data_IF_465598319793
#
_entry.id   IF_465598319793
#
_cell.length_a   1.000
_cell.length_b   1.000
_cell.length_c   1.000
_cell.angle_alpha   90.00
_cell.angle_beta   90.00
_cell.angle_gamma   90.00
#
_symmetry.space_group_name_H-M   'P 1'
#
loop_
_entity.id
_entity.type
_entity.pdbx_description
1 polymer ?
#
# COMPACT_ATOMS: atom_id res chain seq x y z
N UNK A 1 0.49 33.65 -24.81
CA UNK A 1 1.56 33.27 -25.02
C UNK A 1 2.42 33.10 -23.89
N UNK A 2 2.18 32.86 -22.88
CA UNK A 2 3.45 32.92 -22.19
C UNK A 2 3.02 32.07 -20.71
N UNK A 3 2.56 30.81 -21.35
CA UNK A 3 2.15 29.24 -20.07
C UNK A 3 3.59 28.79 -20.39
N UNK A 4 4.35 28.23 -21.13
CA UNK A 4 5.04 27.25 -21.51
C UNK A 4 6.89 27.51 -20.93
N UNK A 5 7.18 28.25 -20.64
CA UNK A 5 8.27 28.31 -20.09
C UNK A 5 8.41 28.19 -18.63
N UNK A 6 7.92 27.41 -18.30
CA UNK A 6 7.71 26.28 -16.83
C UNK A 6 7.77 24.99 -17.09
N UNK A 7 7.24 24.73 -17.90
CA UNK A 7 7.56 23.21 -18.92
C UNK A 7 8.79 22.65 -19.11
N UNK A 8 9.10 23.44 -19.53
CA UNK A 8 10.66 23.96 -20.63
C UNK A 8 11.51 23.47 -18.98
N UNK A 9 11.82 23.79 -18.11
CA UNK A 9 12.69 23.98 -16.67
C UNK A 9 12.21 22.47 -16.06
N UNK A 10 11.79 21.38 -16.25
CA UNK A 10 11.40 20.12 -16.03
C UNK A 10 11.83 19.30 -16.75
N UNK A 11 12.52 19.90 -18.69
CA UNK A 11 13.40 19.33 -19.06
C UNK A 11 14.47 19.44 -19.52
N UNK A 12 15.30 19.18 -18.12
CA UNK A 12 16.60 19.06 -17.55
C UNK A 12 16.51 17.13 -16.68
N UNK A 13 17.65 16.74 -17.56
CA UNK A 13 17.94 15.74 -16.99
C UNK A 13 18.49 16.16 -15.78
N UNK A 14 17.71 15.03 -14.67
CA UNK A 14 18.46 15.36 -12.92
C UNK A 14 19.73 15.30 -13.33
N UNK A 15 20.38 16.37 -12.39
CA UNK A 15 22.05 16.19 -13.14
C UNK A 15 22.80 14.85 -11.46
N UNK A 16 23.36 13.99 -12.17
CA UNK A 16 23.65 13.19 -11.05
C UNK A 16 23.87 13.33 -10.08
N UNK A 17 22.84 13.13 -8.75
CA UNK A 17 22.89 13.46 -7.70
C UNK A 17 22.00 11.85 -6.93
N UNK A 18 22.90 10.88 -7.19
CA UNK A 18 22.19 9.76 -6.71
C UNK A 18 21.90 9.68 -5.86
N UNK A 19 20.19 8.99 -5.54
CA UNK A 19 19.42 8.94 -3.97
C UNK A 19 20.32 8.18 -3.66
N UNK A 20 20.04 8.84 -1.55
CA UNK A 20 20.91 7.82 -0.73
C UNK A 20 20.47 6.24 -0.96
N UNK A 21 21.10 5.36 -1.40
CA UNK A 21 21.34 4.12 -1.28
C UNK A 21 21.33 3.29 -0.07
N UNK A 22 19.92 2.98 0.76
CA UNK A 22 19.96 2.75 1.84
C UNK A 22 18.31 1.75 1.56
N UNK A 23 17.94 1.40 0.48
CA UNK A 23 17.01 0.13 -0.01
C UNK A 23 17.38 -0.85 0.00
N UNK A 24 16.76 -2.01 0.61
CA UNK A 24 17.53 -3.35 0.72
C UNK A 24 17.20 -3.69 -0.85
N UNK A 25 18.31 -4.28 -1.55
CA UNK A 25 18.57 -5.05 -3.10
C UNK A 25 17.50 -5.93 -3.46
N UNK A 26 17.38 -6.13 -4.28
CA UNK A 26 16.35 -7.28 -5.04
C UNK A 26 16.95 -8.46 -4.83
N UNK A 27 17.55 -8.63 -4.73
CA UNK A 27 18.46 -10.37 -4.04
C UNK A 27 18.20 -10.72 -2.30
N UNK A 28 17.06 -9.91 -1.93
CA UNK A 28 16.16 -9.84 -0.35
C UNK A 28 15.40 -11.31 -0.66
N UNK A 29 14.83 -11.70 -2.02
CA UNK A 29 13.89 -12.85 -2.11
C UNK A 29 14.46 -14.25 -1.35
N UNK A 30 15.62 -14.56 -1.36
CA UNK A 30 16.07 -15.84 -1.27
C UNK A 30 16.76 -16.04 0.08
N UNK A 31 16.90 -15.05 1.17
CA UNK A 31 17.90 -15.06 2.33
C UNK A 31 16.41 -15.22 3.51
N UNK A 32 14.98 -15.69 3.56
CA UNK A 32 14.50 -16.31 4.69
C UNK A 32 15.32 -17.39 6.20
N UNK A 33 16.24 -17.90 5.23
CA UNK A 33 16.73 -18.60 6.32
C UNK A 33 18.16 -18.18 7.13
N UNK A 34 18.19 -16.93 7.14
CA UNK A 34 19.10 -16.47 8.02
C UNK A 34 19.09 -15.02 7.90
N UNK A 35 18.44 -14.12 9.00
CA UNK A 35 19.22 -13.85 10.10
C UNK A 35 18.40 -13.05 10.98
N UNK A 36 18.09 -13.11 12.56
CA UNK A 36 17.91 -12.67 13.67
C UNK A 36 18.28 -10.99 13.36
N UNK A 37 19.08 -10.97 13.10
CA UNK A 37 19.85 -9.29 12.38
C UNK A 37 19.38 -8.84 12.10
N UNK A 38 18.20 -8.89 11.25
CA UNK A 38 17.21 -8.36 9.77
C UNK A 38 16.39 -7.72 10.49
N UNK A 39 15.92 -8.37 11.67
CA UNK A 39 14.77 -8.06 12.37
C UNK A 39 15.07 -7.03 13.65
N UNK A 40 16.20 -6.80 14.10
CA UNK A 40 16.97 -6.27 15.13
C UNK A 40 17.33 -4.93 14.55
N UNK A 41 18.03 -5.38 13.14
CA UNK A 41 18.08 -3.95 12.70
C UNK A 41 16.68 -2.75 12.13
N UNK A 42 15.91 -3.86 11.92
CA UNK A 42 14.41 -3.29 11.24
C UNK A 42 13.83 -2.58 12.65
N UNK A 43 13.66 -2.79 13.66
CA UNK A 43 13.32 -2.56 14.93
C UNK A 43 14.32 -1.54 15.84
N UNK A 44 15.38 -1.53 15.52
CA UNK A 44 16.25 -0.21 15.93
C UNK A 44 16.39 0.31 14.96
N UNK A 45 16.25 0.34 13.99
CA UNK A 45 16.14 1.51 12.57
C UNK A 45 14.78 2.18 12.25
N UNK A 46 13.54 1.73 13.01
CA UNK A 46 12.63 2.13 13.44
C UNK A 46 12.08 2.23 14.95
N UNK A 47 12.79 2.35 15.59
CA UNK A 47 12.39 2.82 17.08
C UNK A 47 11.13 3.63 17.72
N UNK A 48 11.12 4.70 16.78
CA UNK A 48 10.40 5.75 16.91
C UNK A 48 8.53 5.36 16.56
N UNK A 49 8.49 3.99 15.62
CA UNK A 49 7.37 3.56 15.26
C UNK A 49 6.90 2.40 16.17
N UNK A 50 7.45 2.32 17.14
CA UNK A 50 6.95 1.00 18.20
C UNK A 50 6.11 2.07 19.42
N UNK A 51 5.14 1.79 19.80
CA UNK A 51 3.94 1.82 20.97
C UNK A 51 4.59 1.66 22.33
N UNK A 52 5.45 0.54 22.37
CA UNK A 52 6.02 -0.46 23.23
C UNK A 52 7.57 -0.32 22.95
N UNK A 53 8.27 -1.24 24.18
CA UNK A 53 9.98 -0.97 24.47
C UNK A 53 9.96 -1.88 22.75
N UNK A 54 11.09 -1.49 22.00
CA UNK A 54 11.02 -1.52 20.99
C UNK A 54 11.87 -3.45 20.83
N UNK A 55 12.39 -3.96 21.97
CA UNK A 55 13.08 -4.94 22.53
C UNK A 55 11.96 -6.22 22.70
N UNK A 56 10.04 -5.30 23.17
CA UNK A 56 9.31 -6.75 23.10
C UNK A 56 8.80 -6.97 21.87
N UNK A 57 9.04 -6.26 20.67
CA UNK A 57 8.63 -6.75 19.38
C UNK A 57 9.83 -7.56 18.73
N UNK A 58 10.85 -7.18 19.29
CA UNK A 58 11.87 -7.76 18.70
C UNK A 58 12.16 -9.47 19.45
N UNK A 59 11.74 -9.60 20.79
CA UNK A 59 11.38 -10.15 21.07
C UNK A 59 10.42 -11.51 20.96
N UNK A 60 9.03 -10.84 20.99
CA UNK A 60 7.81 -11.49 19.74
C UNK A 60 8.29 -11.89 18.45
N UNK A 61 9.07 -11.03 17.58
CA UNK A 61 9.00 -11.78 16.23
C UNK A 61 10.42 -13.03 16.18
N UNK A 62 11.32 -12.47 17.43
CA UNK A 62 12.29 -14.39 17.50
C UNK A 62 11.72 -15.14 18.13
N UNK A 63 10.84 -15.15 19.29
CA UNK A 63 10.22 -16.19 19.43
C UNK A 63 9.17 -16.68 18.43
N UNK A 64 8.67 -15.93 17.81
CA UNK A 64 7.80 -16.44 15.86
C UNK A 64 8.68 -17.04 15.50
N UNK A 65 9.98 -16.13 14.93
CA UNK A 65 10.67 -17.02 14.53
C UNK A 65 11.45 -18.18 14.39
N UNK A 66 11.82 -18.36 15.83
CA UNK A 66 12.06 -19.49 16.39
C UNK A 66 11.33 -20.63 16.32
N UNK A 67 9.85 -20.46 16.57
CA UNK A 67 8.90 -21.63 16.35
C UNK A 67 8.91 -21.97 15.43
N UNK A 68 8.94 -21.06 13.91
CA UNK A 68 8.96 -21.58 12.79
C UNK A 68 10.55 -22.65 12.80
N UNK A 69 11.51 -22.30 13.24
CA UNK A 69 12.50 -22.85 12.85
C UNK A 69 12.76 -24.10 13.24
N UNK A 70 12.48 -24.32 14.91
CA UNK A 70 12.60 -25.10 15.23
C UNK A 70 11.27 -26.32 15.24
N UNK A 71 10.57 -26.72 14.00
CA UNK A 71 9.73 -27.80 14.33
C UNK A 71 8.54 -27.39 13.74
N UNK A 72 8.54 -27.17 13.19
CA UNK A 72 6.90 -26.44 12.28
C UNK A 72 7.72 -27.01 10.68
N UNK A 73 8.65 -27.81 10.73
CA UNK A 73 9.44 -27.66 9.25
C UNK A 73 8.79 -28.40 7.83
N UNK A 74 7.87 -29.19 8.20
CA UNK A 74 6.98 -29.37 7.17
C UNK A 74 5.89 -28.15 6.40
N UNK A 75 5.94 -26.99 7.07
CA UNK A 75 4.94 -25.96 6.99
C UNK A 75 5.32 -24.71 5.93
N UNK A 76 7.16 -24.39 6.52
CA UNK A 76 7.17 -23.47 6.15
C UNK A 76 8.16 -23.42 4.90
N UNK A 77 8.78 -25.01 4.61
CA UNK A 77 9.44 -25.03 2.87
C UNK A 77 8.27 -24.95 2.11
N UNK A 78 7.37 -25.13 2.05
CA UNK A 78 6.42 -25.37 1.35
C UNK A 78 6.15 -23.59 0.56
N UNK A 79 5.42 -22.82 2.05
CA UNK A 79 5.34 -21.19 1.50
C UNK A 79 6.08 -20.54 1.11
N UNK A 80 7.75 -21.09 0.99
CA UNK A 80 8.69 -20.09 0.80
C UNK A 80 8.99 -20.23 -0.91
N UNK A 81 8.92 -21.79 -1.41
CA UNK A 81 9.56 -22.01 -2.34
C UNK A 81 8.17 -21.76 -3.74
N UNK A 82 7.21 -20.72 -3.37
CA UNK A 82 6.25 -20.34 -3.94
C UNK A 82 5.15 -21.35 -4.82
N UNK A 83 5.12 -22.47 -4.09
CA UNK A 83 4.59 -23.78 -4.34
C UNK A 83 3.69 -23.51 -3.29
N UNK A 84 2.75 -22.80 -3.50
CA UNK A 84 1.33 -22.88 -2.09
C UNK A 84 0.35 -23.53 -2.61
N UNK A 85 0.44 -24.58 -1.78
CA UNK A 85 -0.18 -25.88 -1.61
C UNK A 85 -1.49 -25.98 -2.54
N UNK A 86 -1.52 -26.86 -3.66
CA UNK A 86 -2.67 -27.50 -4.55
C UNK A 86 -3.76 -27.50 -4.33
N UNK A 87 -3.94 -28.12 -2.68
CA UNK A 87 -5.09 -28.91 -2.71
C UNK A 87 -5.90 -27.86 -1.52
N UNK A 88 -7.21 -28.29 -1.55
CA UNK A 88 -8.17 -27.91 -0.38
C UNK A 88 -7.95 -28.60 0.64
N UNK A 89 -6.83 -29.40 0.88
CA UNK A 89 -6.40 -30.12 2.67
C UNK A 89 -5.18 -29.56 3.19
N UNK A 90 -4.66 -28.31 2.85
CA UNK A 90 -3.97 -27.72 2.88
C UNK A 90 -3.83 -26.81 4.51
N UNK A 91 -3.76 -27.57 5.89
CA UNK A 91 -4.05 -27.01 7.15
C UNK A 91 -3.16 -25.85 7.69
N UNK A 92 -2.61 -24.89 6.57
CA UNK A 92 -1.90 -23.69 6.40
C UNK A 92 -2.39 -22.42 7.08
N UNK A 93 -3.07 -22.54 8.54
CA UNK A 93 -3.29 -21.20 9.52
C UNK A 93 -2.52 -21.62 10.75
N UNK A 94 -2.30 -20.54 11.46
CA UNK A 94 -1.95 -20.54 12.77
C UNK A 94 -2.71 -21.66 13.11
N UNK A 95 -2.08 -22.58 14.14
CA UNK A 95 -3.08 -24.19 14.51
C UNK A 95 -3.29 -23.71 15.86
N UNK A 96 -3.83 -24.56 16.52
CA UNK A 96 -4.60 -24.22 17.75
C UNK A 96 -3.01 -23.99 18.54
N UNK A 97 -1.94 -24.45 18.61
CA UNK A 97 -0.55 -24.56 18.67
C UNK A 97 -0.25 -23.18 18.38
N UNK A 98 -0.09 -22.67 17.74
CA UNK A 98 0.01 -21.09 17.74
C UNK A 98 -0.74 -20.37 18.48
N UNK A 99 -1.89 -20.05 19.01
CA UNK A 99 -2.41 -20.00 19.64
C UNK A 99 -2.59 -20.00 21.69
N UNK A 100 -1.95 -21.01 21.32
CA UNK A 100 -2.17 -22.07 22.84
C UNK A 100 0.03 -21.94 23.09
N UNK A 101 0.29 -21.18 22.01
CA UNK A 101 1.96 -20.51 22.42
C UNK A 101 1.43 -19.16 22.74
N UNK A 102 0.88 -18.61 22.23
CA UNK A 102 0.58 -17.00 22.20
C UNK A 102 0.08 -16.63 23.49
N UNK A 103 -0.85 -17.76 24.06
CA UNK A 103 -1.50 -17.90 25.32
C UNK A 103 -0.42 -17.93 26.60
N UNK A 104 0.63 -19.07 26.24
CA UNK A 104 1.49 -18.86 27.16
C UNK A 104 2.27 -18.42 27.47
N UNK A 105 2.89 -17.90 26.59
CA UNK A 105 4.17 -16.53 26.47
C UNK A 105 3.25 -15.29 26.64
N UNK A 106 2.27 -15.11 26.82
CA UNK A 106 1.21 -14.12 27.43
C UNK A 106 1.58 -13.17 26.70
N UNK A 107 1.64 -13.42 25.24
CA UNK A 107 1.72 -12.08 24.35
C UNK A 107 0.59 -11.65 23.95
N UNK A 108 0.44 -10.58 23.80
CA UNK A 108 -1.09 -9.72 24.00
C UNK A 108 -1.53 -9.59 22.77
N UNK A 109 -2.66 -9.40 22.30
CA UNK A 109 -3.35 -9.59 20.64
C UNK A 109 -3.25 -8.27 20.26
N UNK A 110 -2.84 -7.17 20.60
CA UNK A 110 -2.31 -6.03 20.23
C UNK A 110 -0.69 -6.03 19.89
N UNK A 111 0.18 -6.57 20.99
CA UNK A 111 1.73 -6.58 20.35
C UNK A 111 1.42 -7.57 19.39
N UNK A 112 1.14 -8.65 19.23
CA UNK A 112 1.23 -9.67 18.18
C UNK A 112 0.17 -9.02 16.61
N UNK A 113 -0.13 -8.29 16.66
CA UNK A 113 -0.73 -7.05 15.21
C UNK A 113 0.46 -6.24 15.36
N UNK A 114 1.28 -5.23 15.97
CA UNK A 114 1.39 -4.39 15.95
C UNK A 114 2.94 -4.72 15.36
N UNK A 115 3.40 -6.10 15.57
CA UNK A 115 4.81 -6.93 15.43
C UNK A 115 4.38 -7.01 14.22
N UNK A 116 3.20 -8.20 13.54
CA UNK A 116 2.81 -8.22 11.91
C UNK A 116 2.99 -7.18 11.06
N UNK A 117 2.42 -6.05 11.40
CA UNK A 117 2.70 -4.63 10.92
C UNK A 117 3.89 -4.17 10.05
N UNK A 118 5.15 -4.26 11.53
CA UNK A 118 6.25 -3.94 11.08
C UNK A 118 6.93 -4.87 10.35
N UNK A 119 6.75 -6.58 10.79
CA UNK A 119 7.61 -7.35 9.90
C UNK A 119 6.99 -7.72 8.61
N UNK A 120 5.62 -7.07 7.79
CA UNK A 120 5.07 -7.14 6.64
C UNK A 120 6.19 -7.02 5.70
N UNK A 121 6.45 -6.14 5.70
CA UNK A 121 7.94 -5.53 5.04
C UNK A 121 8.71 -6.96 4.70
N UNK A 122 8.91 -7.87 5.73
CA UNK A 122 10.44 -8.73 5.55
C UNK A 122 9.44 -9.89 5.19
N UNK A 123 8.84 -10.28 5.49
CA UNK A 123 7.82 -11.64 6.27
C UNK A 123 6.20 -11.73 6.05
N UNK A 124 5.58 -11.20 4.52
CA UNK A 124 4.33 -11.07 4.62
C UNK A 124 3.56 -12.39 4.87
N UNK A 125 3.94 -13.70 4.85
CA UNK A 125 3.66 -14.93 5.86
C UNK A 125 3.31 -15.00 6.73
N UNK A 126 4.51 -14.39 7.71
CA UNK A 126 4.51 -14.58 9.12
C UNK A 126 3.38 -13.51 9.55
N UNK A 127 3.48 -12.21 8.82
CA UNK A 127 2.19 -10.64 9.12
C UNK A 127 1.08 -11.40 9.35
N UNK A 128 0.67 -12.12 8.47
CA UNK A 128 -0.41 -12.79 7.99
C UNK A 128 -1.06 -14.17 9.06
N UNK A 129 -0.50 -15.09 9.68
CA UNK A 129 -0.46 -15.74 10.60
C UNK A 129 -0.75 -14.94 12.06
N UNK A 130 0.27 -14.33 12.12
CA UNK A 130 0.08 -12.86 13.25
C UNK A 130 -1.10 -12.20 13.44
N UNK A 131 -1.26 -11.60 12.50
CA UNK A 131 -2.86 -11.01 12.29
C UNK A 131 -4.26 -12.40 12.77
N UNK A 132 -4.16 -13.45 11.84
CA UNK A 132 -4.82 -14.36 11.99
C UNK A 132 -5.03 -14.55 13.87
N UNK A 133 -4.45 -14.90 14.47
CA UNK A 133 -4.41 -15.44 15.36
C UNK A 133 -4.41 -14.27 16.62
N UNK A 134 -4.09 -13.06 16.56
CA UNK A 134 -4.95 -12.26 16.69
C UNK A 134 -6.48 -11.66 16.99
N UNK A 135 -6.82 -12.07 15.33
CA UNK A 135 -8.02 -12.35 15.09
C UNK A 135 -8.73 -13.08 15.90
N UNK A 136 -8.08 -14.50 15.60
CA UNK A 136 -8.84 -15.80 16.76
C UNK A 136 -8.93 -14.79 18.19
N UNK A 137 -8.45 -14.21 18.55
CA UNK A 137 -7.97 -13.49 19.59
C UNK A 137 -9.55 -12.60 19.83
N UNK A 138 -10.10 -12.34 18.80
CA UNK A 138 -10.80 -11.26 18.86
C UNK A 138 -10.67 -9.52 18.58
N UNK A 139 -8.83 -9.53 18.40
CA UNK A 139 -8.87 -8.49 17.65
C UNK A 139 -8.91 -8.16 17.09
N UNK A 140 -9.89 -6.35 17.19
CA UNK A 140 -10.37 -5.69 16.49
C UNK A 140 -9.54 -5.33 14.95
N UNK A 141 -8.36 -4.64 15.42
CA UNK A 141 -7.59 -4.16 14.14
C UNK A 141 -7.21 -5.15 13.25
N UNK A 142 -6.95 -6.34 13.87
CA UNK A 142 -6.39 -7.49 13.18
C UNK A 142 -7.64 -8.47 12.20
N UNK A 143 -8.59 -8.32 12.81
CA UNK A 143 -9.91 -8.59 11.79
C UNK A 143 -10.07 -7.87 10.82
N UNK A 144 -10.19 -6.40 10.89
CA UNK A 144 -10.62 -5.02 9.64
C UNK A 144 -9.29 -5.36 9.27
N UNK A 145 -8.14 -5.34 9.02
CA UNK A 145 -6.91 -5.74 8.61
C UNK A 145 -6.81 -6.85 7.58
N UNK A 146 -6.82 -7.90 8.43
CA UNK A 146 -7.62 -9.23 7.88
C UNK A 146 -8.17 -9.04 6.07
N UNK A 147 -9.49 -7.99 6.36
CA UNK A 147 -10.35 -7.91 5.39
C UNK A 147 -10.04 -6.84 4.43
N UNK A 148 -9.11 -5.77 4.64
CA UNK A 148 -8.48 -4.95 3.99
C UNK A 148 -7.87 -6.12 3.13
N UNK A 149 -6.73 -6.96 3.09
CA UNK A 149 -6.29 -7.58 2.69
C UNK A 149 -7.03 -8.81 1.36
N UNK A 150 -8.19 -9.26 2.16
CA UNK A 150 -8.97 -10.35 1.33
C UNK A 150 -9.53 -9.14 0.15
N UNK A 151 -10.32 -7.53 0.39
CA UNK A 151 -10.13 -7.00 -1.01
C UNK A 151 -9.13 -6.58 -1.60
N UNK A 152 -7.78 -6.61 -1.70
CA UNK A 152 -6.63 -5.84 -1.85
C UNK A 152 -6.54 -7.12 -3.20
N UNK A 153 -5.94 -8.03 -2.74
CA UNK A 153 -6.21 -9.43 -2.78
C UNK A 153 -6.75 -11.11 -3.91
N UNK A 154 -8.15 -10.30 -4.23
CA UNK A 154 -9.23 -11.40 -4.52
C UNK A 154 -8.51 -12.47 -5.29
N UNK A 155 -9.09 -13.64 -4.70
CA UNK A 155 -8.92 -14.82 -5.56
C UNK A 155 -7.41 -15.40 -4.69
N UNK A 156 -6.83 -14.86 -3.33
CA UNK A 156 -5.56 -15.56 -3.10
C UNK A 156 -6.62 -17.09 -2.34
N UNK A 157 -5.85 -17.79 -2.29
CA UNK A 157 -6.59 -19.36 -1.48
C UNK A 157 -6.57 -19.05 0.14
N UNK A 158 -5.92 -18.01 1.04
CA UNK A 158 -6.23 -17.50 1.97
C UNK A 158 -7.41 -16.96 2.68
N UNK A 159 -8.44 -17.15 1.40
CA UNK A 159 -9.45 -16.41 1.25
C UNK A 159 -10.63 -17.40 1.74
N UNK A 160 -10.49 -18.57 1.82
CA UNK A 160 -11.16 -19.72 2.46
C UNK A 160 -10.83 -19.86 4.21
N UNK A 161 -9.68 -19.74 4.40
CA UNK A 161 -9.46 -19.65 5.83
C UNK A 161 -9.81 -18.37 6.52
N UNK A 162 -9.93 -17.33 5.67
CA UNK A 162 -10.18 -16.09 6.55
C UNK A 162 -11.96 -16.29 6.88
N UNK A 163 -12.21 -16.91 6.24
CA UNK A 163 -14.44 -16.89 5.97
C UNK A 163 -14.48 -16.86 7.16
N UNK A 164 -14.20 -17.30 8.72
CA UNK A 164 -14.69 -17.55 10.10
C UNK A 164 -14.06 -16.54 10.52
N UNK A 165 -13.24 -14.77 10.22
CA UNK A 165 -13.05 -13.95 10.53
C UNK A 165 -13.91 -13.10 10.06
N UNK A 166 -14.62 -13.52 8.90
CA UNK A 166 -15.68 -12.82 7.84
C UNK A 166 -16.80 -12.44 8.62
N UNK A 167 -17.22 -13.34 9.60
CA UNK A 167 -18.49 -13.16 10.69
C UNK A 167 -18.54 -12.38 11.61
N UNK A 168 -16.81 -12.48 11.88
CA UNK A 168 -16.37 -10.91 12.92
C UNK A 168 -16.54 -10.00 12.46
N UNK A 169 -15.90 -9.78 11.60
CA UNK A 169 -16.08 -8.29 11.11
C UNK A 169 -17.88 -7.86 9.84
N UNK A 170 -18.47 -8.87 9.53
CA UNK A 170 -19.89 -8.66 9.48
C UNK A 170 -20.57 -7.70 10.22
N UNK A 171 -20.03 -8.44 11.70
CA UNK A 171 -20.87 -8.14 13.12
C UNK A 171 -19.83 -6.73 13.61
N UNK A 172 -18.56 -6.30 13.00
CA UNK A 172 -18.17 -4.95 13.44
C UNK A 172 -19.11 -3.98 12.11
N UNK A 173 -19.18 -4.12 10.96
CA UNK A 173 -19.92 -3.69 10.20
C UNK A 173 -21.05 -3.21 10.53
N UNK A 174 -22.04 -4.47 10.55
CA UNK A 174 -23.22 -4.05 10.92
C UNK A 174 -23.70 -3.00 12.20
N UNK A 175 -22.56 -2.93 13.38
CA UNK A 175 -23.16 -1.87 14.22
C UNK A 175 -22.54 -0.55 13.19
N UNK A 176 -21.75 -0.19 12.22
CA UNK A 176 -21.54 0.81 11.66
C UNK A 176 -21.12 2.28 12.22
N UNK A 177 -20.36 1.89 13.55
CA UNK A 177 -19.71 2.80 14.26
C UNK A 177 -17.66 2.78 13.97
N UNK A 178 -18.01 2.24 13.25
CA UNK A 178 -16.29 2.21 12.67
C UNK A 178 -15.57 2.49 11.65
N UNK A 179 -14.70 3.57 11.55
CA UNK A 179 -14.19 4.02 10.91
C UNK A 179 -13.41 3.01 9.61
N UNK A 180 -12.61 2.73 10.75
CA UNK A 180 -12.00 1.62 9.35
C UNK A 180 -12.14 0.73 8.85
N UNK A 181 -13.43 -0.18 9.42
CA UNK A 181 -14.29 -0.96 8.72
C UNK A 181 -14.81 -0.29 7.77
N UNK A 182 -15.54 0.61 7.88
CA UNK A 182 -16.67 1.26 6.84
C UNK A 182 -15.81 1.74 5.78
N UNK A 183 -14.57 2.08 6.03
CA UNK A 183 -13.54 2.13 4.37
C UNK A 183 -12.94 0.86 3.97
N UNK A 184 -13.00 0.08 4.74
CA UNK A 184 -12.68 -1.49 3.75
C UNK A 184 -14.07 -1.40 3.26
N UNK A 185 -15.03 -1.52 4.08
CA UNK A 185 -16.19 -1.97 3.09
C UNK A 185 -16.38 -0.78 1.61
N UNK A 186 -16.43 0.52 2.20
CA UNK A 186 -16.46 1.33 0.63
C UNK A 186 -15.12 0.85 -0.24
N UNK A 187 -13.75 0.30 -0.09
CA UNK A 187 -13.04 -0.13 -0.94
C UNK A 187 -13.12 -1.12 -1.51
N UNK A 188 -14.27 -2.01 -0.75
CA UNK A 188 -14.62 -3.18 -1.80
C UNK A 188 -15.60 -2.83 -2.61
N UNK A 189 -16.94 -1.85 -2.80
CA UNK A 189 -17.80 -1.72 -3.48
C UNK A 189 -16.94 -1.00 -4.28
N UNK A 190 -15.97 0.22 -3.92
CA UNK A 190 -15.48 0.71 -5.34
C UNK A 190 -14.77 0.32 -5.96
N UNK A 191 -13.87 -1.44 -5.49
CA UNK A 191 -13.34 -2.14 -6.34
C UNK A 191 -14.78 -2.92 -7.36
N UNK A 192 -15.79 -3.33 -7.05
CA UNK A 192 -17.00 -4.05 -7.66
C UNK A 192 -17.76 -2.52 -8.08
N UNK A 193 -17.23 -1.69 -8.87
CA UNK A 193 -17.47 -0.31 -9.53
C UNK A 193 -18.91 0.48 -8.90
N UNK A 194 -19.14 -0.64 -7.59
CA UNK A 194 -20.21 0.76 -7.07
C UNK A 194 -20.51 1.60 -6.33
N UNK A 195 -19.31 2.82 -7.24
CA UNK A 195 -19.16 3.89 -6.58
C UNK A 195 -19.89 4.97 -5.83
N UNK A 196 -21.27 4.90 -6.15
CA UNK A 196 -22.44 5.46 -5.05
C UNK A 196 -22.47 5.09 -3.96
N UNK A 197 -22.29 3.34 -3.80
CA UNK A 197 -22.44 3.40 -2.54
C UNK A 197 -21.22 3.33 -1.94
N UNK A 198 -20.02 3.13 -2.20
CA UNK A 198 -18.42 3.29 -1.80
C UNK A 198 -18.66 5.14 -1.39
N UNK A 199 -19.24 5.77 -2.53
CA UNK A 199 -19.49 7.29 -1.81
C UNK A 199 -19.78 7.62 -0.63
N UNK A 200 -21.39 6.88 -0.42
CA UNK A 200 -21.77 7.01 0.81
C UNK A 200 -21.24 6.29 1.98
N UNK A 201 -20.93 5.30 2.36
CA UNK A 201 -19.97 4.53 2.95
C UNK A 201 -18.60 5.00 2.90
N UNK A 202 -17.68 5.86 2.29
CA UNK A 202 -16.88 6.58 2.98
C UNK A 202 -16.76 7.85 3.41
N UNK A 203 -17.73 8.33 3.32
CA UNK A 203 -18.15 9.89 3.91
C UNK A 203 -18.63 9.46 5.52
N UNK A 204 -19.35 8.77 5.47
CA UNK A 204 -20.01 7.99 6.80
C UNK A 204 -18.81 7.64 7.54
N UNK A 205 -17.80 7.24 7.15
CA UNK A 205 -16.84 7.12 7.96
C UNK A 205 -15.71 7.95 8.17
N UNK A 206 -15.74 9.31 7.46
CA UNK A 206 -15.31 10.43 7.90
C UNK A 206 -16.02 10.94 8.64
N UNK A 207 -17.63 10.85 8.54
CA UNK A 207 -18.07 11.97 9.36
C UNK A 207 -18.17 11.22 11.00
N UNK A 208 -17.69 9.62 10.92
CA UNK A 208 -18.07 9.49 12.08
C UNK A 208 -16.72 10.26 13.09
N UNK A 209 -17.10 11.20 14.42
CA UNK A 209 -16.32 11.66 15.52
C UNK A 209 -15.59 10.58 16.10
N UNK A 210 -14.66 9.19 15.41
CA UNK A 210 -13.86 8.83 16.05
C UNK A 210 -12.68 9.64 16.17
N UNK A 211 -12.25 8.79 17.99
CA UNK A 211 -10.72 9.65 18.39
C UNK A 211 -10.01 8.95 17.53
N UNK A 212 -9.90 7.79 16.91
CA UNK A 212 -8.93 6.99 16.10
C UNK A 212 -9.80 6.80 14.98
N UNK A 213 -9.07 7.32 13.65
CA UNK A 213 -9.53 6.68 12.19
C UNK A 213 -7.99 6.64 11.24
N UNK A 214 -7.30 4.93 11.90
CA UNK A 214 -6.38 5.19 11.43
C UNK A 214 -6.00 4.90 9.83
N UNK A 215 -6.78 5.12 8.87
CA UNK A 215 -7.07 5.12 7.20
C UNK A 215 -7.41 6.59 7.04
N UNK A 216 -8.01 7.35 7.36
CA UNK A 216 -7.98 8.36 7.51
C UNK A 216 -7.95 8.88 5.95
N UNK A 217 -6.23 9.25 5.73
CA UNK A 217 -5.81 9.86 4.25
C UNK A 217 -6.41 9.15 3.44
N UNK A 218 -6.18 7.78 3.36
CA UNK A 218 -6.74 6.98 2.74
C UNK A 218 -8.02 6.49 1.88
N UNK A 219 -8.85 6.75 3.26
CA UNK A 219 -10.72 7.21 3.03
C UNK A 219 -10.23 8.38 2.42
N UNK A 220 -9.92 9.51 2.57
CA UNK A 220 -10.21 10.37 1.74
C UNK A 220 -9.53 10.73 0.22
N UNK A 221 -8.82 10.00 0.33
CA UNK A 221 -8.00 9.62 -0.99
C UNK A 221 -8.53 8.36 -1.86
N UNK A 222 -9.73 7.62 -1.44
CA UNK A 222 -10.30 6.75 -2.23
C UNK A 222 -11.54 7.83 -2.26
N UNK A 223 -11.76 8.29 -1.58
CA UNK A 223 -13.20 9.21 -1.57
C UNK A 223 -13.09 9.66 -2.89
N UNK A 224 -11.71 10.75 -3.12
CA UNK A 224 -11.77 11.58 -4.14
C UNK A 224 -11.56 10.45 -5.60
N UNK A 225 -10.62 9.68 -5.39
CA UNK A 225 -10.93 8.37 -6.30
C UNK A 225 -12.25 8.19 -7.04
N UNK A 226 -13.23 8.08 -6.10
CA UNK A 226 -14.54 7.11 -6.28
C UNK A 226 -15.40 8.77 -6.65
N UNK A 227 -14.86 10.01 -6.63
CA UNK A 227 -15.99 11.43 -7.42
C UNK A 227 -14.82 11.48 -8.47
N UNK A 228 -13.69 11.33 -9.11
CA UNK A 228 -13.09 11.64 -10.25
C UNK A 228 -13.62 10.07 -11.12
N UNK A 229 -14.28 9.21 -10.41
CA UNK A 229 -14.54 8.09 -11.38
C UNK A 229 -16.15 8.49 -11.55
N UNK A 230 -16.93 9.31 -10.96
CA UNK A 230 -18.36 9.81 -10.87
C UNK A 230 -18.92 10.86 -11.72
N UNK A 231 -16.90 11.78 -12.56
CA UNK A 231 -17.22 12.88 -12.63
C UNK A 231 -17.60 14.02 -11.75
N UNK A 232 -18.00 13.92 -10.47
CA UNK A 232 -17.40 14.91 -9.57
C UNK A 232 -16.45 15.65 -9.45
N UNK A 233 -15.64 15.77 -10.24
CA UNK A 233 -14.81 16.46 -9.96
C UNK A 233 -14.34 17.69 -9.53
N UNK A 234 -14.57 18.34 -9.43
CA UNK A 234 -14.80 19.43 -8.40
C UNK A 234 -14.81 19.37 -6.61
N UNK A 235 -15.06 18.49 -6.47
CA UNK A 235 -15.11 17.83 -5.16
C UNK A 235 -14.10 16.98 -4.93
N UNK A 236 -13.66 16.03 -5.99
CA UNK A 236 -12.32 15.43 -5.93
C UNK A 236 -11.14 16.72 -5.49
N UNK A 237 -10.75 16.92 -6.52
CA UNK A 237 -9.75 18.05 -6.86
C UNK A 237 -9.53 18.99 -5.08
N UNK A 238 -10.48 19.14 -4.27
CA UNK A 238 -10.36 19.51 -3.26
C UNK A 238 -10.06 18.53 -2.09
N UNK A 239 -10.49 17.51 -2.18
CA UNK A 239 -10.25 16.15 -1.46
C UNK A 239 -8.46 16.01 -1.22
N UNK A 240 -8.32 15.91 -2.86
CA UNK A 240 -6.78 15.79 -3.27
C UNK A 240 -5.96 16.98 -3.09
N UNK A 241 -6.35 18.42 -2.57
CA UNK A 241 -5.43 19.16 -2.77
C UNK A 241 -4.92 19.40 -1.29
N UNK A 242 -5.86 19.15 -0.98
CA UNK A 242 -5.97 19.19 0.75
C UNK A 242 -4.90 17.85 1.33
N UNK A 243 -4.79 16.76 0.62
CA UNK A 243 -3.91 15.63 0.92
C UNK A 243 -2.58 16.02 0.35
N UNK A 244 -2.17 16.37 -0.82
CA UNK A 244 -1.23 17.16 -1.52
C UNK A 244 -0.30 18.09 -0.38
N UNK A 245 -1.56 18.99 0.43
CA UNK A 245 -0.84 19.80 1.40
C UNK A 245 -0.48 19.33 2.70
N UNK A 246 -0.46 17.92 2.79
CA UNK A 246 -0.61 17.39 4.07
C UNK A 246 0.69 16.46 3.53
N UNK A 247 1.32 16.25 2.46
CA UNK A 247 2.24 15.75 2.05
C UNK A 247 2.21 14.41 1.46
N UNK A 248 1.02 14.08 1.11
CA UNK A 248 0.68 12.08 0.79
C UNK A 248 1.01 12.49 -0.64
N UNK A 249 1.91 12.11 -1.24
CA UNK A 249 2.20 11.77 -2.64
C UNK A 249 1.32 11.01 -3.49
N UNK A 250 0.66 9.88 -3.24
CA UNK A 250 -0.78 9.78 -3.42
C UNK A 250 -1.76 10.37 -4.39
N UNK A 251 -1.68 11.80 -3.47
CA UNK A 251 -2.33 12.57 -3.66
C UNK A 251 -2.11 13.54 -5.22
N UNK A 252 -0.98 13.88 -5.08
CA UNK A 252 0.14 14.74 -5.90
C UNK A 252 0.21 13.85 -7.49
N UNK A 253 -0.03 12.22 -7.13
CA UNK A 253 -0.11 11.81 -8.22
C UNK A 253 -1.42 11.70 -9.41
N UNK A 254 -2.66 11.54 -8.32
CA UNK A 254 -4.43 11.70 -8.71
C UNK A 254 -3.78 13.44 -9.29
N UNK A 255 -4.32 14.29 -8.24
CA UNK A 255 -4.43 15.66 -9.53
C UNK A 255 -3.32 15.54 -10.46
N UNK A 256 -2.19 14.99 -10.80
CA UNK A 256 -1.16 15.41 -11.89
C UNK A 256 -2.36 14.32 -13.27
N UNK A 257 -2.73 13.49 -12.71
CA UNK A 257 -3.41 12.52 -13.21
C UNK A 257 -4.79 13.08 -13.82
N UNK A 258 -5.71 13.90 -13.32
CA UNK A 258 -6.90 14.80 -13.10
C UNK A 258 -6.39 15.93 -14.20
N UNK A 259 -5.50 16.48 -13.84
CA UNK A 259 -4.83 17.85 -14.46
C UNK A 259 -4.43 17.77 -15.54
N UNK A 260 -4.79 16.57 -16.11
CA UNK A 260 -3.77 16.18 -17.41
C UNK A 260 -4.39 17.04 -19.08
N UNK A 261 -6.19 17.12 -18.69
CA UNK A 261 -6.64 18.06 -19.41
C UNK A 261 -6.83 19.12 -19.71
N UNK A 262 -6.78 19.76 -18.70
CA UNK A 262 -7.37 21.13 -18.51
C UNK A 262 -6.25 22.10 -18.05
N UNK A 263 -4.98 21.70 -17.28
CA UNK A 263 -3.68 21.93 -17.05
C UNK A 263 -2.38 21.35 -17.29
N UNK A 264 -2.39 20.72 -18.35
CA UNK A 264 -0.84 20.03 -18.75
C UNK A 264 0.37 20.04 -18.31
N UNK A 265 0.43 21.60 -18.11
CA UNK A 265 1.79 21.99 -17.47
C UNK A 265 2.07 21.70 -15.75
N UNK A 266 0.26 22.06 -15.04
CA UNK A 266 0.25 21.51 -13.83
C UNK A 266 1.13 20.14 -13.70
N UNK A 267 -0.16 19.54 -14.46
CA UNK A 267 -0.08 18.37 -14.45
C UNK A 267 1.18 17.17 -14.21
N UNK A 268 2.10 18.32 -15.22
CA UNK A 268 3.49 17.26 -15.71
C UNK A 268 4.11 17.69 -14.62
N UNK A 269 4.15 18.49 -13.77
CA UNK A 269 4.86 19.05 -12.66
C UNK A 269 4.71 17.88 -11.70
N UNK A 270 3.26 17.64 -11.01
CA UNK A 270 2.60 16.73 -10.13
C UNK A 270 3.35 15.33 -10.46
N UNK A 271 2.85 15.13 -11.86
CA UNK A 271 3.77 13.75 -12.23
C UNK A 271 4.93 13.51 -12.21
N UNK A 272 6.01 14.21 -12.54
CA UNK A 272 7.22 14.17 -12.08
C UNK A 272 7.37 14.27 -10.96
N UNK A 273 6.80 15.10 -9.79
CA UNK A 273 7.19 15.14 -8.79
C UNK A 273 6.85 13.74 -7.83
N UNK A 274 5.69 12.74 -8.19
CA UNK A 274 4.97 11.26 -7.54
C UNK A 274 6.15 10.54 -8.33
N UNK A 275 6.63 10.74 -9.37
CA UNK A 275 7.21 10.00 -10.08
C UNK A 275 8.90 9.77 -9.23
N UNK A 276 9.62 10.91 -9.21
CA UNK A 276 10.71 11.09 -8.13
C UNK A 276 10.26 10.61 -6.90
N UNK A 277 9.00 10.64 -6.24
CA UNK A 277 8.33 9.75 -4.53
C UNK A 277 8.49 8.30 -4.78
N UNK A 278 9.00 7.63 -6.28
CA UNK A 278 8.70 6.16 -6.31
C UNK A 278 8.09 5.48 -7.04
N UNK A 279 6.70 6.37 -7.81
CA UNK A 279 6.26 5.86 -8.39
C UNK A 279 6.44 6.08 -10.13
N UNK A 280 7.29 5.14 -10.20
CA UNK A 280 8.01 5.37 -11.95
C UNK A 280 7.30 5.08 -12.83
N UNK A 281 5.93 4.39 -12.30
CA UNK A 281 4.99 3.68 -13.88
C UNK A 281 4.40 5.41 -14.01
N UNK A 282 4.76 6.86 -13.48
CA UNK A 282 3.95 7.88 -13.40
C UNK A 282 4.69 8.35 -14.81
N UNK A 283 6.11 7.75 -14.57
CA UNK A 283 6.91 8.37 -16.35
C UNK A 283 6.18 8.28 -17.65
N UNK A 284 4.99 6.88 -17.72
CA UNK A 284 4.43 6.83 -18.77
C UNK A 284 3.17 7.69 -18.83
N UNK A 285 2.94 8.22 -17.87
CA UNK A 285 2.16 9.19 -18.05
C UNK A 285 2.45 11.04 -18.35
N UNK A 286 3.41 10.80 -18.28
CA UNK A 286 4.23 12.05 -19.05
C UNK A 286 4.95 12.04 -20.28
N UNK A 287 5.10 10.74 -20.81
CA UNK A 287 5.54 10.12 -22.55
C UNK A 287 4.09 10.66 -22.81
N UNK A 288 3.12 10.35 -22.36
CA UNK A 288 1.57 10.17 -22.79
C UNK A 288 1.27 11.71 -23.60
N UNK A 289 1.67 12.67 -22.32
CA UNK A 289 1.33 13.93 -21.94
C UNK A 289 2.33 14.78 -23.88
N UNK A 290 3.87 14.36 -23.19
CA UNK A 290 4.56 15.01 -24.37
C UNK A 290 4.32 14.43 -26.04
N UNK A 291 3.64 13.36 -25.98
CA UNK A 291 2.92 12.99 -27.34
C UNK A 291 2.27 13.79 -27.61
N UNK A 292 0.84 13.59 -26.78
CA UNK A 292 -0.20 14.65 -27.02
C UNK A 292 -0.05 15.62 -27.44
N UNK A 293 1.25 16.64 -26.65
CA UNK A 293 1.02 17.84 -26.49
C UNK A 293 2.20 17.78 -28.29
N UNK A 294 2.84 16.74 -28.74
CA UNK A 294 4.18 17.14 -30.18
C UNK A 294 3.12 17.17 -31.47
N UNK A 295 1.73 16.22 -31.29
CA UNK A 295 0.96 16.32 -32.21
C UNK A 295 -0.19 17.53 -32.37
N UNK A 296 -0.13 18.21 -31.28
CA UNK A 296 -0.97 19.47 -31.23
C UNK A 296 -0.28 20.85 -31.26
N UNK A 297 1.28 20.71 -31.60
CA UNK A 297 2.24 22.07 -31.71
C UNK A 297 2.35 21.77 -33.52
N UNK A 298 2.72 23.20 -33.99
CA UNK A 298 2.84 23.61 -35.68
C UNK A 298 4.35 23.78 -35.58
N UNK A 299 5.14 24.12 -34.92
CA UNK A 299 6.98 24.25 -34.47
C UNK A 299 7.15 22.33 -35.03
N UNK A 300 7.55 21.63 -35.93
CA UNK A 300 8.30 20.23 -36.26
C UNK A 300 9.50 20.55 -34.86
N UNK A 301 10.84 21.43 -34.81
CA UNK A 301 11.05 21.60 -34.11
C UNK A 301 11.04 21.23 -32.53
N UNK A 302 9.67 22.28 -31.93
CA UNK A 302 9.45 21.83 -30.60
C UNK A 302 9.00 19.82 -30.86
N UNK A 303 8.50 20.01 -31.98
CA UNK A 303 7.33 18.86 -32.27
C UNK A 303 8.33 17.33 -31.88
N UNK A 304 9.33 17.53 -32.98
CA UNK A 304 11.09 16.36 -32.55
C UNK A 304 11.24 16.45 -31.19
N UNK A 305 11.43 17.64 -30.34
CA UNK A 305 11.65 17.63 -28.59
C UNK A 305 10.99 17.10 -28.20
N UNK A 306 10.23 16.87 -28.02
CA UNK A 306 8.73 16.70 -27.36
C UNK A 306 8.53 14.95 -27.21
N UNK A 307 9.05 14.98 -28.54
CA UNK A 307 8.93 12.95 -28.73
C UNK A 307 10.40 12.78 -28.20
N UNK A 308 11.79 13.29 -28.20
CA UNK A 308 12.65 12.81 -27.34
C UNK A 308 12.19 12.75 -25.79
N UNK A 309 11.69 13.62 -25.89
CA UNK A 309 10.90 13.59 -23.85
C UNK A 309 10.46 12.24 -23.80
N UNK A 310 9.48 11.63 -24.50
CA UNK A 310 8.14 11.03 -24.61
C UNK A 310 8.88 9.36 -24.83
N UNK A 311 10.27 9.71 -25.28
CA UNK A 311 11.26 8.48 -25.52
C UNK A 311 11.61 8.60 -23.81
N UNK A 312 12.88 9.42 -23.47
CA UNK A 312 13.22 9.12 -22.02
C UNK A 312 12.49 8.95 -21.18
N UNK A 313 10.87 9.52 -20.92
CA UNK A 313 9.73 9.26 -19.90
C UNK A 313 9.53 7.90 -20.08
N UNK A 314 9.37 7.30 -21.18
CA UNK A 314 9.04 5.95 -20.99
C UNK A 314 10.33 5.31 -21.14
N UNK A 315 11.34 5.18 -20.98
CA UNK A 315 12.61 4.53 -20.60
C UNK A 315 13.12 4.80 -19.25
N UNK A 316 12.53 5.92 -18.72
CA UNK A 316 12.33 6.32 -17.13
C UNK A 316 11.07 5.29 -16.57
N UNK A 317 10.54 4.98 -16.84
CA UNK A 317 9.57 4.15 -15.98
C UNK A 317 9.45 2.82 -16.44
N UNK A 318 10.63 2.08 -17.03
CA UNK A 318 11.34 0.96 -16.83
C UNK A 318 12.20 0.71 -15.98
N UNK A 319 11.65 -0.10 -14.68
CA UNK A 319 12.23 -0.12 -13.33
C UNK A 319 13.90 -1.16 -13.94
N UNK A 320 13.93 -1.66 -14.99
CA UNK A 320 14.59 -2.00 -15.28
C UNK A 320 16.43 -1.36 -16.00
N UNK A 321 15.45 0.21 -16.27
CA UNK A 321 16.70 0.48 -17.27
C UNK A 321 18.06 1.05 -16.82
N UNK A 322 18.77 1.05 -17.23
CA UNK A 322 20.04 1.18 -16.63
C UNK A 322 20.24 2.75 -16.60
N UNK A 323 20.54 3.25 -15.62
CA UNK A 323 20.90 4.77 -15.10
C UNK A 323 21.89 5.15 -15.54
#
# INVERSE_FOLDING_TARGET
MTRWSHASSLRKPPTNTAPPTSGPSATAKQDLHRDTSSIQQVVKAYSGLFLEDPEEYARVARVFSGFIKNGSVQFTNQLLQGKWCPGANCHCIATEEWLSFVLENRITARLLHETACVIRGISPSLAFQMWTVAAKLNYRASIITLHYYMVLYPGNKVQFQIRAIGNKFLDILIQGRDPDALYVEGLRLSKENKLEEATKILRRALDLSAARFGWKPECELLLAQTYLKLGKRKEALTILESLEESGMIEATAELGIALRREDPAKSMERLYLAACGGRHELYNHLAQIELSQSELTSDPGEAQDMARWAMEWSRLADPKAAY
#
